data_IF_349541861979
#
_entry.id   IF_349541861979
#
_cell.length_a   1.000
_cell.length_b   1.000
_cell.length_c   1.000
_cell.angle_alpha   90.00
_cell.angle_beta   90.00
_cell.angle_gamma   90.00
#
_symmetry.space_group_name_H-M   'P 1'
#
loop_
_entity.id
_entity.type
_entity.pdbx_description
1 polymer ?
#
# COMPACT_ATOMS: atom_id res chain seq x y z
N UNK A 1 30.32 9.29 -29.17
CA UNK A 1 30.03 8.28 -28.22
C UNK A 1 30.04 7.10 -29.12
N UNK A 2 31.27 6.17 -29.20
CA UNK A 2 31.93 5.17 -30.49
C UNK A 2 30.60 3.82 -30.00
N UNK A 3 30.24 3.17 -31.03
CA UNK A 3 29.26 1.90 -30.43
C UNK A 3 30.32 0.91 -30.09
N UNK A 4 31.65 1.18 -30.16
CA UNK A 4 32.93 0.29 -29.59
C UNK A 4 33.34 0.06 -28.27
N UNK A 5 32.37 1.25 -27.90
CA UNK A 5 33.13 1.89 -26.06
C UNK A 5 31.70 1.20 -25.74
N UNK A 6 30.08 1.08 -26.19
CA UNK A 6 28.85 0.66 -25.80
C UNK A 6 29.27 -0.70 -25.34
N UNK A 7 29.48 -1.36 -26.81
CA UNK A 7 29.50 -3.21 -26.72
C UNK A 7 30.77 -3.74 -25.19
N UNK A 8 31.96 -2.81 -25.20
CA UNK A 8 32.68 -3.47 -24.26
C UNK A 8 32.12 -3.11 -23.08
N UNK A 9 31.70 -1.56 -22.81
CA UNK A 9 30.65 -1.29 -21.35
C UNK A 9 29.72 -2.77 -21.21
N UNK A 10 29.06 -3.06 -22.03
CA UNK A 10 27.86 -4.40 -21.46
C UNK A 10 28.90 -5.39 -21.48
N UNK A 11 30.04 -5.96 -22.44
CA UNK A 11 30.37 -7.37 -22.05
C UNK A 11 30.98 -7.31 -20.97
N UNK A 12 31.82 -6.04 -20.46
CA UNK A 12 32.34 -6.18 -19.07
C UNK A 12 31.16 -6.43 -17.91
N UNK A 13 29.89 -5.37 -18.37
CA UNK A 13 28.82 -5.89 -17.22
C UNK A 13 28.47 -7.29 -17.04
N UNK A 14 27.82 -7.67 -17.92
CA UNK A 14 27.67 -9.40 -18.58
C UNK A 14 28.45 -10.18 -17.88
N UNK A 15 29.73 -10.43 -18.25
CA UNK A 15 30.80 -10.91 -17.41
C UNK A 15 30.37 -10.97 -15.98
N UNK A 16 30.18 -10.11 -15.22
CA UNK A 16 30.17 -9.90 -13.81
C UNK A 16 28.85 -11.02 -12.78
N UNK A 17 27.87 -11.01 -13.80
CA UNK A 17 26.71 -12.09 -14.25
C UNK A 17 26.73 -13.58 -14.55
N UNK A 18 27.54 -13.65 -14.99
CA UNK A 18 27.35 -14.74 -15.69
C UNK A 18 28.43 -15.86 -14.78
N UNK A 19 27.87 -16.69 -13.76
CA UNK A 19 28.78 -17.42 -12.58
C UNK A 19 28.38 -18.93 -13.61
N UNK A 20 29.29 -19.36 -14.06
CA UNK A 20 29.12 -20.76 -14.95
C UNK A 20 28.86 -21.73 -13.86
N UNK A 21 27.77 -22.43 -13.74
CA UNK A 21 27.83 -24.12 -12.99
C UNK A 21 28.82 -24.90 -13.91
N UNK A 22 29.42 -25.61 -12.98
CA UNK A 22 29.81 -26.81 -13.53
C UNK A 22 29.50 -28.14 -12.02
N UNK A 23 28.90 -29.53 -12.96
CA UNK A 23 28.40 -30.54 -11.94
C UNK A 23 29.84 -31.23 -11.38
N UNK A 24 28.95 -31.79 -10.30
CA UNK A 24 30.07 -32.50 -9.67
C UNK A 24 30.56 -32.34 -8.13
N UNK A 25 30.18 -32.45 -6.84
CA UNK A 25 30.17 -32.90 -5.56
C UNK A 25 31.40 -34.19 -5.45
N UNK A 26 32.32 -34.31 -4.41
CA UNK A 26 31.86 -33.91 -2.98
C UNK A 26 32.93 -32.97 -1.31
N UNK A 27 32.67 -33.23 -0.91
CA UNK A 27 33.01 -32.74 0.53
C UNK A 27 33.96 -31.85 0.85
N UNK A 28 33.73 -31.07 1.56
CA UNK A 28 34.32 -30.23 3.35
C UNK A 28 35.63 -29.50 3.00
N UNK A 29 35.79 -28.32 2.89
CA UNK A 29 36.32 -27.66 4.04
C UNK A 29 35.85 -25.74 4.49
N UNK A 30 35.95 -25.88 5.56
CA UNK A 30 35.25 -24.78 6.10
C UNK A 30 36.56 -23.59 5.50
N UNK A 31 35.86 -22.04 5.90
CA UNK A 31 36.37 -20.66 6.05
C UNK A 31 37.05 -20.18 5.13
N UNK A 32 36.55 -19.42 4.62
CA UNK A 32 37.02 -17.73 4.23
C UNK A 32 35.60 -16.97 4.27
N UNK A 33 35.45 -17.09 5.98
CA UNK A 33 34.37 -15.51 6.15
C UNK A 33 35.00 -14.26 5.83
N UNK A 34 34.12 -13.43 4.94
CA UNK A 34 35.17 -12.40 4.44
C UNK A 34 34.82 -11.00 5.22
N UNK A 35 35.50 -11.03 6.38
CA UNK A 35 35.78 -10.05 7.47
C UNK A 35 35.90 -8.83 6.99
N UNK A 36 34.50 -7.86 7.08
CA UNK A 36 34.06 -6.40 6.65
C UNK A 36 32.85 -6.62 5.82
N UNK A 37 31.86 -7.28 5.57
CA UNK A 37 31.04 -7.12 5.00
C UNK A 37 29.60 -6.65 6.06
N UNK A 38 29.86 -6.99 6.96
CA UNK A 38 28.91 -6.43 8.18
C UNK A 38 29.10 -5.12 8.45
N UNK A 39 30.84 -4.75 8.65
CA UNK A 39 31.22 -3.69 9.09
C UNK A 39 30.79 -2.56 8.06
N UNK A 40 30.97 -2.76 6.69
CA UNK A 40 30.44 -2.47 5.42
C UNK A 40 28.98 -1.90 5.26
N UNK A 41 28.23 -3.05 6.03
CA UNK A 41 26.56 -2.89 5.81
C UNK A 41 26.14 -1.97 7.00
N UNK A 42 27.34 -2.14 8.38
CA UNK A 42 27.03 -1.59 9.59
C UNK A 42 27.61 0.56 9.11
N UNK A 43 28.48 0.68 8.51
CA UNK A 43 28.56 2.02 7.94
C UNK A 43 27.74 2.61 7.39
N UNK A 44 27.35 1.33 6.25
CA UNK A 44 26.39 2.09 5.36
C UNK A 44 25.02 2.37 5.41
N UNK A 45 24.82 1.55 6.97
CA UNK A 45 23.48 2.15 7.75
C UNK A 45 23.30 3.25 8.53
N UNK A 46 24.54 3.40 9.02
CA UNK A 46 25.42 4.56 9.66
C UNK A 46 25.30 5.76 8.86
N UNK A 47 25.66 5.80 7.44
CA UNK A 47 25.48 7.04 7.03
C UNK A 47 24.47 7.19 6.28
N UNK A 48 23.24 6.51 6.32
CA UNK A 48 21.94 6.66 5.53
C UNK A 48 21.23 7.60 7.09
N UNK A 49 21.77 7.31 8.51
CA UNK A 49 21.12 7.61 9.21
C UNK A 49 20.85 9.26 9.87
N UNK A 50 21.96 9.73 8.95
CA UNK A 50 21.89 11.73 9.35
C UNK A 50 20.28 11.97 9.44
N UNK A 51 20.17 12.07 10.44
CA UNK A 51 18.97 12.93 11.43
C UNK A 51 17.88 13.45 11.11
N UNK A 52 17.26 13.16 9.80
CA UNK A 52 15.88 13.26 9.27
C UNK A 52 15.63 12.08 8.95
N UNK A 53 16.31 10.84 9.15
CA UNK A 53 15.15 9.75 9.07
C UNK A 53 14.90 9.03 10.41
N UNK A 54 15.68 9.14 11.39
CA UNK A 54 15.45 8.96 12.47
C UNK A 54 14.00 9.82 13.46
N UNK A 55 13.96 10.92 12.97
CA UNK A 55 13.21 11.55 12.89
C UNK A 55 11.79 11.32 12.64
N UNK A 56 11.74 10.57 11.48
CA UNK A 56 10.36 10.01 10.04
C UNK A 56 10.18 8.58 10.93
N UNK A 57 11.38 7.75 11.46
CA UNK A 57 10.99 6.46 12.03
C UNK A 57 10.44 6.60 13.49
N UNK A 58 11.28 7.65 14.18
CA UNK A 58 10.65 7.81 16.01
C UNK A 58 8.92 8.17 15.69
N UNK A 59 8.59 9.34 14.32
CA UNK A 59 7.45 9.86 14.06
C UNK A 59 6.65 8.06 13.81
N UNK A 60 6.94 6.98 13.29
CA UNK A 60 6.25 6.35 12.52
C UNK A 60 5.94 5.08 13.49
N UNK A 61 6.67 5.49 14.92
CA UNK A 61 6.95 4.23 16.25
C UNK A 61 5.58 4.29 16.77
N UNK A 62 5.39 5.52 16.91
CA UNK A 62 4.67 6.21 17.70
C UNK A 62 2.95 6.00 17.30
N UNK A 63 2.94 5.65 15.70
CA UNK A 63 1.73 5.07 15.14
C UNK A 63 1.63 3.38 15.35
N UNK A 64 2.54 2.60 15.89
CA UNK A 64 1.96 1.56 16.32
C UNK A 64 1.38 1.03 17.02
N UNK A 65 0.56 2.22 17.82
CA UNK A 65 -0.24 1.84 18.95
C UNK A 65 -1.55 2.22 17.96
N UNK A 66 -2.11 0.85 17.20
CA UNK A 66 -3.47 0.62 16.53
C UNK A 66 -4.09 2.15 16.07
N UNK A 67 -3.56 2.99 15.43
CA UNK A 67 -3.45 4.36 15.20
C UNK A 67 -5.04 4.63 14.56
N UNK A 68 -6.31 5.22 15.16
CA UNK A 68 -7.49 5.32 15.18
C UNK A 68 -7.85 5.46 13.59
N UNK A 69 -7.08 6.38 12.62
CA UNK A 69 -7.21 6.85 11.88
C UNK A 69 -7.42 8.09 11.70
N UNK A 70 -7.18 9.15 13.03
CA UNK A 70 -7.71 10.64 13.96
C UNK A 70 -6.16 10.69 13.83
N UNK A 71 -5.86 12.05 13.53
CA UNK A 71 -4.33 13.01 13.56
C UNK A 71 -5.01 14.48 13.89
N UNK A 72 -3.71 14.62 14.76
CA UNK A 72 -3.78 16.31 15.44
C UNK A 72 -3.95 17.33 13.99
N UNK A 73 -2.76 17.22 13.26
CA UNK A 73 -2.65 18.14 11.83
C UNK A 73 -3.09 17.22 10.50
N UNK A 74 -3.56 17.84 9.31
CA UNK A 74 -4.02 17.21 8.19
C UNK A 74 -2.51 17.02 7.55
N UNK A 75 -1.57 17.13 7.59
CA UNK A 75 0.06 17.11 7.11
C UNK A 75 0.45 15.77 7.41
N UNK A 76 0.32 15.14 8.85
CA UNK A 76 0.21 14.41 9.55
C UNK A 76 -0.47 13.15 8.90
N UNK A 77 -1.99 13.25 8.96
CA UNK A 77 -3.20 12.43 7.83
C UNK A 77 -2.49 12.21 6.77
N UNK A 78 -2.20 13.36 5.62
CA UNK A 78 -1.62 12.80 4.39
C UNK A 78 -0.69 12.07 4.14
N UNK A 79 0.42 12.40 4.69
CA UNK A 79 1.47 11.36 5.69
C UNK A 79 1.31 9.72 5.72
N UNK A 80 0.99 9.47 6.90
CA UNK A 80 0.02 8.89 7.15
C UNK A 80 -0.69 8.00 5.95
N UNK A 81 -2.01 8.59 5.32
CA UNK A 81 -2.10 7.92 3.98
C UNK A 81 -1.39 7.88 2.92
N UNK A 82 -0.05 8.35 2.51
CA UNK A 82 0.64 7.91 1.71
C UNK A 82 1.22 7.04 1.79
N UNK A 83 2.07 6.59 2.93
CA UNK A 83 2.23 4.99 3.56
C UNK A 83 1.42 4.46 3.33
N UNK A 84 0.53 4.09 3.94
CA UNK A 84 -0.68 3.02 3.60
C UNK A 84 -0.88 2.84 1.94
N UNK A 85 -0.82 3.70 1.51
CA UNK A 85 -0.98 3.56 0.23
C UNK A 85 -0.24 3.00 -0.27
N UNK A 86 1.23 2.99 -0.33
CA UNK A 86 2.25 2.26 -0.61
C UNK A 86 2.50 0.87 -0.16
N UNK A 87 2.19 0.37 1.73
CA UNK A 87 1.58 -0.47 1.45
C UNK A 87 0.55 -1.53 1.06
N UNK A 88 -0.13 -0.35 0.80
CA UNK A 88 -2.06 -1.23 0.10
C UNK A 88 -1.80 -1.51 -1.27
N UNK A 89 -0.69 -0.92 -2.16
CA UNK A 89 -0.14 -1.34 -3.40
C UNK A 89 -0.07 -2.59 -3.90
N UNK A 90 0.78 -3.26 -2.27
CA UNK A 90 1.26 -4.70 -2.57
C UNK A 90 0.41 -5.74 -2.06
N UNK A 91 -0.96 -5.03 -1.82
CA UNK A 91 -1.96 -6.28 -1.46
C UNK A 91 -2.71 -6.65 -2.78
N UNK A 92 -3.20 -7.74 -2.40
CA UNK A 92 -3.76 -8.48 -3.64
C UNK A 92 -5.35 -8.40 -3.86
N UNK A 93 -6.24 -8.56 -4.51
CA UNK A 93 -7.37 -8.15 -4.93
C UNK A 93 -8.00 -9.07 -3.53
N UNK A 94 -7.83 -9.70 -3.18
CA UNK A 94 -8.57 -11.06 -2.25
C UNK A 94 -8.47 -9.83 -1.06
N UNK A 95 -6.92 -9.41 -0.01
CA UNK A 95 -7.13 -8.25 0.55
C UNK A 95 -7.64 -7.21 0.54
N UNK A 96 -8.12 -6.75 -0.64
CA UNK A 96 -8.83 -5.47 -0.91
C UNK A 96 -10.25 -6.03 -0.61
N UNK A 97 -10.97 -6.98 -1.49
CA UNK A 97 -12.52 -7.83 -0.99
C UNK A 97 -12.46 -7.66 0.73
N UNK A 98 -10.97 -8.50 1.42
CA UNK A 98 -11.60 -8.14 2.83
C UNK A 98 -11.21 -7.06 3.78
N UNK A 99 -11.31 -6.17 3.25
CA UNK A 99 -10.74 -4.95 3.46
C UNK A 99 -12.23 -4.33 3.12
N UNK A 100 -13.00 -4.46 2.48
CA UNK A 100 -14.22 -3.87 1.86
C UNK A 100 -15.29 -4.59 2.77
N UNK A 101 -15.12 -5.72 2.71
CA UNK A 101 -15.61 -6.67 3.76
C UNK A 101 -16.42 -6.57 5.25
N UNK A 102 -14.98 -6.23 5.56
CA UNK A 102 -14.60 -5.94 6.66
C UNK A 102 -15.21 -4.41 7.22
N UNK A 103 -14.83 -3.71 6.12
CA UNK A 103 -16.46 -2.16 6.49
C UNK A 103 -17.63 -2.21 6.36
N UNK A 104 -17.95 -2.99 5.65
CA UNK A 104 -19.49 -3.45 5.37
C UNK A 104 -20.09 -3.93 6.66
N UNK A 105 -18.99 -5.34 7.03
CA UNK A 105 -19.59 -5.95 8.38
C UNK A 105 -19.85 -4.84 9.86
N UNK A 106 -18.74 -4.03 9.86
CA UNK A 106 -18.89 -3.32 10.82
C UNK A 106 -20.03 -2.02 10.66
N UNK A 107 -20.10 -1.88 9.70
CA UNK A 107 -21.52 -0.95 9.52
C UNK A 107 -23.09 -1.48 9.29
N UNK A 108 -23.07 -2.70 9.50
CA UNK A 108 -23.63 -3.70 9.12
C UNK A 108 -24.45 -4.21 10.80
N UNK A 109 -23.44 -3.69 11.80
CA UNK A 109 -23.89 -4.19 13.34
C UNK A 109 -24.72 -2.86 13.69
N UNK A 110 -26.08 -3.87 14.18
CA UNK A 110 -26.99 -3.03 14.60
C UNK A 110 -26.96 -2.06 15.79
N UNK A 111 -26.23 -1.84 16.56
CA UNK A 111 -25.66 -1.03 17.27
C UNK A 111 -24.92 -0.05 16.59
N UNK A 112 -24.02 -0.31 15.77
CA UNK A 112 -23.02 0.90 15.12
C UNK A 112 -23.85 1.28 14.56
N UNK A 113 -25.11 0.75 13.32
CA UNK A 113 -26.19 1.25 12.74
C UNK A 113 -26.86 2.53 13.39
N UNK A 114 -27.50 2.06 14.81
CA UNK A 114 -28.22 2.95 15.56
C UNK A 114 -27.52 4.04 15.96
N UNK A 115 -26.13 3.55 16.13
CA UNK A 115 -25.61 4.61 16.96
C UNK A 115 -25.20 5.88 16.35
N UNK A 116 -24.56 5.61 15.20
CA UNK A 116 -24.49 6.91 14.10
C UNK A 116 -25.66 7.61 13.43
N UNK A 117 -26.45 6.54 13.21
CA UNK A 117 -27.72 7.05 13.15
C UNK A 117 -28.35 8.66 13.32
N UNK A 118 -28.62 7.97 15.03
CA UNK A 118 -28.61 8.89 16.23
C UNK A 118 -27.60 9.90 16.45
N UNK A 119 -26.56 9.71 16.45
CA UNK A 119 -25.61 10.92 16.21
C UNK A 119 -25.56 12.23 15.31
N UNK A 120 -26.01 11.63 14.20
CA UNK A 120 -25.84 12.51 13.37
C UNK A 120 -27.10 13.66 13.48
N UNK A 121 -28.18 12.79 13.38
CA UNK A 121 -29.35 13.93 13.98
C UNK A 121 -28.67 14.02 15.14
N UNK A 122 -28.10 14.08 16.12
CA UNK A 122 -28.58 15.12 17.69
C UNK A 122 -27.55 15.70 17.80
N UNK A 123 -25.95 15.72 16.62
CA UNK A 123 -25.03 16.69 16.45
C UNK A 123 -25.53 17.81 15.38
N UNK A 124 -26.03 17.43 14.50
CA UNK A 124 -26.64 18.21 13.47
C UNK A 124 -28.05 18.89 13.18
N UNK A 125 -28.90 18.52 13.74
CA UNK A 125 -30.36 18.57 14.04
C UNK A 125 -30.83 18.32 12.46
N UNK A 126 -29.96 17.86 11.79
CA UNK A 126 -31.05 17.73 10.41
C UNK A 126 -31.54 16.23 10.04
N UNK A 127 -32.46 15.96 9.66
CA UNK A 127 -33.69 14.90 9.60
C UNK A 127 -33.59 14.11 10.41
N UNK A 128 -33.97 12.57 9.99
CA UNK A 128 -34.36 11.98 11.16
C UNK A 128 -34.11 10.34 11.57
N UNK A 129 -34.10 9.76 12.20
CA UNK A 129 -33.35 8.75 12.91
C UNK A 129 -33.29 7.41 12.01
N UNK A 130 -34.68 7.35 11.68
CA UNK A 130 -35.17 6.19 10.88
C UNK A 130 -34.81 6.03 9.55
N UNK A 131 -34.49 7.14 8.83
CA UNK A 131 -34.35 7.33 7.59
C UNK A 131 -32.98 7.51 7.39
N UNK A 132 -31.62 7.88 8.33
CA UNK A 132 -30.56 7.45 8.05
C UNK A 132 -30.12 6.06 8.66
N UNK A 133 -30.59 5.57 9.65
CA UNK A 133 -30.91 4.30 9.87
C UNK A 133 -30.70 3.48 8.37
N UNK A 134 -31.87 3.86 7.45
CA UNK A 134 -31.92 2.83 6.17
C UNK A 134 -30.88 3.85 5.28
N UNK A 135 -30.21 4.88 5.47
CA UNK A 135 -29.83 5.34 4.61
C UNK A 135 -27.93 4.63 4.69
N UNK A 136 -27.64 4.69 5.69
CA UNK A 136 -26.47 3.88 6.63
C UNK A 136 -25.88 2.59 5.87
N UNK A 137 -27.57 1.52 6.15
CA UNK A 137 -27.70 0.42 5.68
C UNK A 137 -27.51 0.25 4.28
N UNK A 138 -27.75 0.91 3.51
CA UNK A 138 -28.05 0.83 2.19
C UNK A 138 -26.92 1.49 1.57
N UNK A 139 -26.16 2.08 2.08
CA UNK A 139 -24.50 2.55 2.06
C UNK A 139 -23.93 1.59 1.87
N UNK A 140 -23.56 0.80 3.25
CA UNK A 140 -23.31 -0.38 3.42
C UNK A 140 -23.27 -1.83 3.09
N UNK A 141 -24.64 -1.78 1.75
CA UNK A 141 -25.38 -3.43 1.30
C UNK A 141 -24.99 -2.70 -0.09
N UNK A 142 -25.19 -2.01 -0.94
CA UNK A 142 -25.49 -1.20 -2.01
C UNK A 142 -23.85 -0.79 -2.64
N UNK A 143 -23.38 -0.24 -1.69
CA UNK A 143 -21.57 0.47 -2.74
C UNK A 143 -20.93 -0.46 -3.29
N UNK A 144 -20.86 -0.38 -4.52
CA UNK A 144 -20.19 -1.60 -5.06
C UNK A 144 -18.50 -1.61 -4.55
N UNK A 145 -18.01 -3.00 -4.72
CA UNK A 145 -17.09 -3.08 -4.08
C UNK A 145 -15.64 -3.18 -5.45
N UNK A 146 -14.63 -4.42 -5.30
CA UNK A 146 -14.05 -4.74 -6.40
C UNK A 146 -14.70 -5.10 -7.55
N UNK A 147 -15.72 -5.48 -7.52
CA UNK A 147 -16.57 -5.56 -8.71
C UNK A 147 -17.02 -5.12 -9.89
N UNK A 148 -16.54 -3.85 -9.35
CA UNK A 148 -17.00 -2.00 -10.48
C UNK A 148 -15.81 -2.05 -10.94
N UNK A 149 -14.18 -2.68 -10.64
CA UNK A 149 -13.03 -2.94 -11.37
C UNK A 149 -12.94 -3.92 -12.36
N UNK A 150 -13.63 -3.54 -13.71
CA UNK A 150 -14.02 -4.04 -14.56
C UNK A 150 -12.59 -3.95 -15.81
N UNK A 151 -12.30 -5.37 -16.27
CA UNK A 151 -11.64 -5.54 -17.59
C UNK A 151 -12.03 -5.07 -18.84
N UNK A 152 -11.45 -4.50 -19.64
CA UNK A 152 -11.92 -4.30 -21.07
C UNK A 152 -10.91 -4.97 -21.72
N UNK A 153 -11.28 -5.69 -22.93
CA UNK A 153 -10.21 -6.30 -23.53
C UNK A 153 -10.69 -6.00 -25.45
N UNK A 154 -9.47 -5.49 -26.22
CA UNK A 154 -9.92 -5.53 -27.71
C UNK A 154 -9.10 -6.26 -28.39
N UNK A 155 -9.49 -7.50 -28.89
CA UNK A 155 -8.91 -8.20 -29.99
C UNK A 155 -8.68 -8.36 -31.52
N UNK A 156 -7.61 -7.71 -31.86
CA UNK A 156 -7.66 -8.19 -33.63
C UNK A 156 -6.30 -8.53 -34.14
N UNK A 157 -6.28 -8.37 -35.79
CA UNK A 157 -5.08 -8.11 -36.34
C UNK A 157 -3.71 -7.71 -35.80
N UNK A 158 -4.00 -6.36 -34.70
CA UNK A 158 -2.85 -5.58 -34.27
C UNK A 158 -2.80 -6.38 -32.88
N UNK A 159 -3.10 -7.02 -32.78
CA UNK A 159 -2.78 -8.23 -30.89
C UNK A 159 -4.05 -8.16 -29.88
N UNK A 160 -3.36 -7.83 -28.63
CA UNK A 160 -4.80 -7.84 -27.71
C UNK A 160 -4.14 -6.60 -27.16
N UNK A 161 -5.24 -5.69 -26.64
CA UNK A 161 -5.34 -4.56 -25.87
C UNK A 161 -6.21 -4.62 -24.42
N UNK A 162 -5.56 -4.69 -23.58
CA UNK A 162 -6.21 -4.47 -22.59
C UNK A 162 -6.47 -3.01 -21.16
N UNK A 163 -7.48 -2.88 -21.01
CA UNK A 163 -7.65 -1.28 -20.18
C UNK A 163 -8.12 -1.98 -19.12
N UNK A 164 -7.57 -1.19 -18.09
CA UNK A 164 -7.91 -1.50 -16.39
C UNK A 164 -8.42 -0.07 -15.54
N UNK A 165 -9.13 -0.19 -14.63
CA UNK A 165 -9.04 0.66 -13.70
C UNK A 165 -7.50 0.21 -12.30
N UNK A 166 -7.30 1.34 -12.65
CA UNK A 166 -5.82 0.99 -11.26
C UNK A 166 -6.14 2.45 -10.37
N UNK A 167 -5.47 2.53 -9.25
CA UNK A 167 -5.15 3.33 -8.55
C UNK A 167 -4.73 4.66 -8.79
N UNK A 168 -5.34 5.64 -8.09
CA UNK A 168 -4.89 7.01 -8.31
C UNK A 168 -3.83 7.32 -7.66
N UNK A 169 -3.92 7.05 -5.70
CA UNK A 169 -3.25 7.24 -4.93
C UNK A 169 -3.64 7.92 -3.33
N UNK A 170 -3.84 8.68 -3.07
CA UNK A 170 -4.23 9.77 -1.67
C UNK A 170 -5.28 10.24 -2.48
N UNK A 171 -6.30 10.17 -2.17
CA UNK A 171 -8.10 11.28 -2.46
C UNK A 171 -8.46 11.59 -1.31
N UNK A 172 -8.30 13.09 -1.25
CA UNK A 172 -9.14 14.02 -0.28
C UNK A 172 -10.48 13.78 -0.55
N UNK A 173 -10.96 13.98 0.37
CA UNK A 173 -12.74 13.07 0.52
C UNK A 173 -12.79 14.56 1.35
N UNK A 174 -13.95 15.14 0.59
CA UNK A 174 -15.10 15.97 1.37
C UNK A 174 -16.61 16.18 1.66
N UNK A 175 -16.47 15.29 2.92
CA UNK A 175 -17.92 15.15 3.04
C UNK A 175 -19.22 15.94 3.68
N UNK A 176 -20.28 15.80 3.30
CA UNK A 176 -21.07 17.00 3.49
C UNK A 176 -21.63 15.99 5.14
N UNK A 177 -22.26 17.75 5.73
CA UNK A 177 -23.06 17.54 6.78
C UNK A 177 -24.80 16.48 7.05
N UNK A 178 -25.19 16.16 5.77
CA UNK A 178 -26.38 16.19 5.27
C UNK A 178 -26.70 13.92 5.92
#
# INVERSE_FOLDING_TARGET
MNDIEIAQAVSTILSKFTKATPDEAPATSEAARVDGLDEIVAKALAQHSSVRDASAISQVAKVANASTGAFDTMDEAISAAVLAQVQYRHCSMQDRASFINGIRDVFLQEDVLCALSRMAVEETGMGNYEDKLIKNRVAALKTPGIEDLTTSAVSGDGGLTLIEYSAFGVIGSITPTT
#
